data_IF_005171321219
#
_entry.id   IF_005171321219
#
_cell.length_a   1.000
_cell.length_b   1.000
_cell.length_c   1.000
_cell.angle_alpha   90.00
_cell.angle_beta   90.00
_cell.angle_gamma   90.00
#
_symmetry.space_group_name_H-M   'P 1'
#
loop_
_entity.id
_entity.type
_entity.pdbx_description
1 polymer ?
#
# COMPACT_ATOMS: atom_id res chain seq x y z
N UNK A 1 -20.70 53.83 -12.39
CA UNK A 1 -21.18 52.21 -12.21
C UNK A 1 -20.05 51.13 -12.48
N UNK A 2 -19.72 50.41 -11.44
CA UNK A 2 -18.59 49.71 -11.06
C UNK A 2 -17.83 48.20 -12.30
N UNK A 3 -16.62 48.79 -12.82
CA UNK A 3 -15.81 47.63 -13.03
C UNK A 3 -14.90 47.21 -12.21
N UNK A 4 -15.71 45.46 -11.97
CA UNK A 4 -15.40 44.83 -10.98
C UNK A 4 -15.19 43.37 -11.79
N UNK A 5 -14.31 42.98 -12.82
CA UNK A 5 -14.55 41.35 -13.55
C UNK A 5 -13.58 41.35 -14.44
N UNK A 6 -12.28 41.09 -13.88
CA UNK A 6 -11.36 40.25 -14.55
C UNK A 6 -10.09 40.06 -13.66
N UNK A 7 -10.47 39.40 -12.33
CA UNK A 7 -9.43 39.33 -11.62
C UNK A 7 -9.62 37.62 -10.58
N UNK A 8 -10.53 36.87 -11.31
CA UNK A 8 -10.50 35.68 -10.82
C UNK A 8 -10.43 34.56 -11.74
N UNK A 9 -9.53 34.61 -12.80
CA UNK A 9 -9.64 33.61 -13.93
C UNK A 9 -7.92 33.00 -14.11
N UNK A 10 -7.13 33.65 -13.04
CA UNK A 10 -5.96 33.27 -12.93
C UNK A 10 -5.50 32.50 -11.09
N UNK A 11 -6.49 31.89 -10.70
CA UNK A 11 -6.29 30.77 -9.77
C UNK A 11 -6.31 29.57 -9.77
N UNK A 12 -6.78 29.03 -10.81
CA UNK A 12 -7.56 27.85 -11.02
C UNK A 12 -6.11 26.51 -11.59
N UNK A 13 -5.38 27.05 -12.05
CA UNK A 13 -3.82 26.25 -12.72
C UNK A 13 -2.43 25.84 -12.43
N UNK A 14 -2.71 26.16 -11.14
CA UNK A 14 -1.81 26.05 -9.88
C UNK A 14 -1.70 25.23 -9.13
N UNK A 15 -2.52 24.04 -9.69
CA UNK A 15 -2.65 22.65 -8.35
C UNK A 15 -2.57 21.24 -8.94
N UNK A 16 -1.62 21.21 -9.92
CA UNK A 16 -1.72 20.30 -10.71
C UNK A 16 0.18 19.60 -10.73
N UNK A 17 0.73 19.81 -9.89
CA UNK A 17 2.13 19.76 -9.51
C UNK A 17 2.63 19.66 -8.46
N UNK A 18 1.58 18.73 -7.53
CA UNK A 18 1.63 18.88 -6.22
C UNK A 18 1.16 17.17 -5.94
N UNK A 19 1.69 16.68 -6.95
CA UNK A 19 2.03 15.35 -7.01
C UNK A 19 3.40 14.73 -7.11
N UNK A 20 3.78 15.48 -5.76
CA UNK A 20 5.50 14.77 -5.57
C UNK A 20 5.63 13.15 -5.71
N UNK A 21 6.21 12.46 -6.16
CA UNK A 21 7.40 11.37 -5.52
C UNK A 21 7.75 11.29 -4.34
N UNK A 22 6.15 11.06 -3.41
CA UNK A 22 6.64 10.80 -1.85
C UNK A 22 7.05 9.39 -2.33
N UNK A 23 8.05 9.17 -1.97
CA UNK A 23 8.29 7.65 -1.00
C UNK A 23 7.36 7.53 -0.12
N UNK A 24 6.29 7.33 0.20
CA UNK A 24 5.41 7.27 1.13
C UNK A 24 5.15 4.99 0.40
N UNK A 25 5.88 4.40 1.40
CA UNK A 25 5.39 2.75 0.52
C UNK A 25 4.21 2.56 0.92
N UNK A 26 4.04 1.70 0.00
CA UNK A 26 2.30 1.17 -0.48
C UNK A 26 1.68 0.44 0.44
N UNK A 27 0.33 0.47 1.01
CA UNK A 27 0.01 -0.09 2.04
C UNK A 27 -0.63 -1.05 1.65
N UNK A 28 -0.50 -2.68 2.16
CA UNK A 28 -1.35 -3.53 1.87
C UNK A 28 -2.23 -3.97 3.12
N UNK A 29 -3.60 -4.20 2.87
CA UNK A 29 -4.39 -4.69 4.41
C UNK A 29 -4.55 -6.12 3.99
N UNK A 30 -4.45 -7.39 4.83
CA UNK A 30 -4.34 -8.68 4.53
C UNK A 30 -5.00 -9.56 6.10
N UNK A 31 -4.97 -10.54 5.91
CA UNK A 31 -5.07 -11.38 6.97
C UNK A 31 -4.27 -12.51 6.92
N UNK A 32 -3.55 -13.15 7.67
CA UNK A 32 -2.33 -13.95 8.04
C UNK A 32 -2.83 -15.74 7.88
N UNK A 33 -2.86 -16.14 6.65
CA UNK A 33 -2.67 -17.27 6.73
C UNK A 33 -1.62 -18.77 7.17
N UNK A 34 -0.98 -18.43 6.80
CA UNK A 34 0.42 -19.28 7.07
C UNK A 34 1.65 -18.56 7.57
N UNK A 35 2.58 -18.86 8.46
CA UNK A 35 3.42 -18.00 9.02
C UNK A 35 4.82 -18.82 9.20
N UNK A 36 5.76 -18.20 8.32
CA UNK A 36 6.98 -18.90 8.03
C UNK A 36 8.01 -18.22 9.12
N UNK A 37 9.20 -18.99 9.27
CA UNK A 37 10.70 -17.95 9.71
C UNK A 37 10.52 -16.83 9.43
N UNK A 38 10.85 -16.31 8.32
CA UNK A 38 10.86 -14.80 8.22
C UNK A 38 9.90 -14.07 7.01
N UNK A 39 8.95 -14.74 7.08
CA UNK A 39 8.03 -14.48 5.92
C UNK A 39 6.11 -14.78 6.44
N UNK A 40 5.53 -14.61 5.89
CA UNK A 40 4.22 -15.17 5.87
C UNK A 40 3.57 -15.18 4.99
N UNK A 41 1.93 -16.01 4.57
CA UNK A 41 1.34 -16.37 3.66
C UNK A 41 0.21 -15.24 3.53
N UNK A 42 -0.11 -14.38 3.30
CA UNK A 42 -1.59 -13.18 3.67
C UNK A 42 -2.38 -13.79 2.31
N UNK A 43 -3.64 -12.94 2.54
CA UNK A 43 -4.83 -12.99 2.12
C UNK A 43 -5.32 -11.55 1.78
N UNK A 44 -4.93 -10.88 0.73
CA UNK A 44 -5.87 -9.52 0.69
C UNK A 44 -7.05 -8.93 1.33
N UNK A 45 -7.16 -8.71 2.15
CA UNK A 45 -8.54 -7.97 2.63
C UNK A 45 -9.25 -7.07 1.93
N UNK A 46 -8.78 -6.20 0.78
CA UNK A 46 -9.28 -5.70 0.08
C UNK A 46 -8.17 -5.22 -1.25
N UNK A 47 -8.74 -4.03 -2.56
CA UNK A 47 -8.55 -4.47 -3.50
C UNK A 47 -7.23 -3.37 -3.10
N UNK A 48 -6.10 -3.07 -3.46
CA UNK A 48 -4.57 -2.40 -3.55
C UNK A 48 -4.40 -2.28 -5.13
N UNK A 49 -3.51 -1.23 -5.28
CA UNK A 49 -2.97 -0.86 -6.54
C UNK A 49 -1.69 -2.36 -6.79
N UNK A 50 -2.15 -3.19 -7.62
CA UNK A 50 -1.40 -4.13 -8.10
C UNK A 50 -1.70 -6.33 -6.97
N UNK A 51 -3.09 -5.41 -6.35
CA UNK A 51 -3.19 -7.01 -5.35
C UNK A 51 -5.01 -6.93 -5.78
N UNK A 52 -5.60 -8.05 -6.10
CA UNK A 52 -6.98 -8.29 -5.93
C UNK A 52 -7.69 -8.53 -4.52
N UNK A 53 -8.96 -8.33 -4.00
CA UNK A 53 -9.46 -8.83 -3.20
C UNK A 53 -9.41 -10.21 -3.28
N UNK A 54 -8.64 -10.66 -1.83
CA UNK A 54 -8.71 -12.24 -1.50
C UNK A 54 -7.92 -13.10 -2.37
N UNK A 55 -6.88 -11.90 -2.85
CA UNK A 55 -5.28 -12.51 -3.45
C UNK A 55 -4.24 -13.15 -2.61
N UNK A 56 -3.54 -14.23 -2.55
CA UNK A 56 -3.03 -14.90 -1.73
C UNK A 56 -1.14 -13.98 -2.07
N UNK A 57 -0.39 -13.59 -1.21
CA UNK A 57 0.75 -13.19 -1.40
C UNK A 57 2.04 -13.31 -0.10
N UNK A 58 3.29 -13.85 -0.66
CA UNK A 58 3.85 -13.77 0.05
C UNK A 58 4.97 -12.74 0.32
N UNK A 59 4.62 -12.66 2.07
CA UNK A 59 5.77 -11.03 2.31
C UNK A 59 6.57 -11.51 3.27
N UNK A 60 7.64 -11.63 2.83
CA UNK A 60 9.00 -10.98 3.56
C UNK A 60 9.18 -10.10 4.61
N UNK A 61 9.47 -10.24 5.62
CA UNK A 61 10.04 -8.89 6.65
C UNK A 61 11.48 -8.59 6.64
N UNK A 62 12.36 -7.89 6.84
CA UNK A 62 13.61 -7.98 8.06
C UNK A 62 13.42 -8.30 9.80
N UNK A 63 12.37 -7.68 9.99
CA UNK A 63 11.51 -8.31 11.33
C UNK A 63 10.37 -7.94 11.12
N UNK A 64 10.09 -9.61 11.13
CA UNK A 64 9.24 -10.30 11.61
C UNK A 64 8.35 -9.52 13.09
N UNK A 65 7.27 -9.16 12.90
CA UNK A 65 6.50 -9.45 14.32
C UNK A 65 5.92 -10.75 14.75
N UNK A 66 5.59 -10.99 16.02
CA UNK A 66 5.25 -12.27 16.59
C UNK A 66 3.54 -12.09 15.60
N UNK A 67 3.43 -12.69 14.63
CA UNK A 67 2.06 -13.14 13.91
C UNK A 67 1.49 -14.94 14.06
N UNK A 68 0.10 -14.77 13.75
CA UNK A 68 -0.61 -16.12 14.29
C UNK A 68 -1.35 -15.91 12.61
N UNK A 69 -1.57 -17.43 12.72
CA UNK A 69 -2.72 -17.33 11.35
C UNK A 69 -4.00 -16.59 11.48
N UNK A 70 -4.63 -15.99 10.91
CA UNK A 70 -6.17 -15.44 11.06
C UNK A 70 -6.12 -13.78 11.44
N UNK A 71 -4.75 -13.59 12.13
CA UNK A 71 -4.46 -11.97 12.42
C UNK A 71 -4.85 -10.69 10.82
N UNK A 72 -5.47 -9.95 11.47
CA UNK A 72 -5.06 -8.79 10.51
C UNK A 72 -4.08 -8.13 10.45
N UNK A 73 -3.66 -8.03 9.27
CA UNK A 73 -2.14 -7.06 9.49
C UNK A 73 -2.27 -5.91 8.48
N UNK A 74 -1.06 -4.86 8.47
CA UNK A 74 -0.95 -3.93 7.52
C UNK A 74 0.47 -4.11 6.95
N UNK A 75 0.68 -4.46 5.99
CA UNK A 75 1.50 -4.49 5.65
C UNK A 75 2.24 -2.96 4.51
N UNK A 76 3.79 -2.63 5.09
CA UNK A 76 4.03 -1.26 3.88
C UNK A 76 5.02 -1.86 3.39
N UNK A 77 5.39 -1.67 1.94
CA UNK A 77 6.31 -1.90 1.42
C UNK A 77 6.64 -0.90 0.15
N UNK A 78 7.52 -1.04 -0.49
CA UNK A 78 8.08 -0.02 -1.67
C UNK A 78 7.17 -0.04 -2.76
N UNK A 79 6.71 -0.84 -3.41
CA UNK A 79 6.07 -1.32 -4.59
C UNK A 79 6.32 -2.00 -4.99
N UNK A 80 7.43 -2.46 -5.23
CA UNK A 80 8.18 -4.14 -5.77
C UNK A 80 7.74 -5.00 -5.51
N UNK A 81 6.69 -5.26 -6.33
CA UNK A 81 5.93 -6.73 -7.01
C UNK A 81 6.96 -7.66 -7.45
N UNK A 82 7.53 -9.04 -7.34
CA UNK A 82 8.26 -10.25 -7.42
C UNK A 82 7.07 -11.20 -8.32
N UNK A 83 7.06 -10.91 -9.55
CA UNK A 83 5.84 -11.85 -10.37
C UNK A 83 6.29 -13.18 -10.22
N UNK A 84 5.75 -13.80 -9.04
CA UNK A 84 5.40 -15.49 -9.04
C UNK A 84 3.83 -15.88 -8.90
N UNK A 85 3.99 -17.16 -8.94
CA UNK A 85 2.82 -17.62 -8.14
C UNK A 85 2.70 -18.21 -6.95
N UNK A 86 2.01 -17.90 -5.67
CA UNK A 86 1.74 -16.19 -5.64
C UNK A 86 2.86 -15.20 -5.57
N UNK A 87 2.35 -14.11 -5.88
CA UNK A 87 3.22 -12.86 -5.86
C UNK A 87 3.73 -12.78 -4.35
N UNK A 88 4.81 -12.39 -4.89
CA UNK A 88 5.69 -11.76 -3.81
C UNK A 88 5.96 -10.40 -3.44
N UNK A 89 6.54 -9.33 -2.04
CA UNK A 89 6.75 -8.75 -1.61
C UNK A 89 7.44 -8.66 -0.60
N UNK A 90 8.43 -7.41 -0.80
CA UNK A 90 9.60 -7.41 0.49
C UNK A 90 9.02 -6.15 1.28
N UNK A 91 8.35 -6.43 2.68
CA UNK A 91 7.77 -5.56 3.86
C UNK A 91 8.62 -4.59 3.89
N UNK A 92 8.92 -3.23 4.40
CA UNK A 92 9.71 -2.70 5.04
C UNK A 92 9.08 -2.36 6.53
N UNK A 93 7.73 -2.92 6.70
CA UNK A 93 6.90 -2.94 7.65
C UNK A 93 6.01 -3.59 8.00
N UNK A 94 5.21 -4.34 9.01
CA UNK A 94 4.30 -5.22 9.47
C UNK A 94 3.74 -4.86 10.04
N UNK A 95 2.25 -4.25 10.88
CA UNK A 95 1.45 -4.00 11.95
C UNK A 95 0.68 -5.00 11.95
N UNK A 96 0.12 -5.11 13.37
CA UNK A 96 -1.07 -5.26 13.74
C UNK A 96 -2.43 -4.64 13.52
N UNK A 97 -3.63 -4.92 13.30
CA UNK A 97 -4.60 -4.05 12.83
C UNK A 97 -5.98 -4.27 14.06
#
# INVERSE_FOLDING_TARGET
MKKWGVIFITAFLLAALFGACKGSGQTLSCTVTEVYENAVMVTCAEESEGFAQGEKVYVSCETMPALAPGDAIRVTFSGQVMISEPAQIVAEKIELQ
#
